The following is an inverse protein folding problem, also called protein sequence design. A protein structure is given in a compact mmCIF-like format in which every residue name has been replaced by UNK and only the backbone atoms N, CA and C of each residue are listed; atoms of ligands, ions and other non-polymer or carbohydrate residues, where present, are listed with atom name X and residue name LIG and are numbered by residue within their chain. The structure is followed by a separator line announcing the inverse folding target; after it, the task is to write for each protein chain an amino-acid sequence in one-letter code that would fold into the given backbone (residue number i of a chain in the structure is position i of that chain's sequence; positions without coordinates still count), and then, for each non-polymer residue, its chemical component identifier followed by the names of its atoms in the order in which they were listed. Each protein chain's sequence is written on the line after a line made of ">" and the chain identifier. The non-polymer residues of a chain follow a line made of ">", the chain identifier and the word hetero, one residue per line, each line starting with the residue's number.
data_IF_621083420762
#
_entry.id   IF_621083420762
#
_cell.length_a   1.000
_cell.length_b   1.000
_cell.length_c   1.000
_cell.angle_alpha   90.00
_cell.angle_beta   90.00
_cell.angle_gamma   90.00
#
_symmetry.space_group_name_H-M   'P 1'
#
loop_
_entity.id
_entity.type
_entity.pdbx_description
1 polymer ?
#
# COMPACT_ATOMS: atom_id res chain seq x y z
N UNK A 1 10.22 -6.61 -33.91
CA UNK A 1 10.56 -7.57 -32.98
C UNK A 1 9.58 -7.31 -31.38
N UNK A 2 8.04 -8.22 -31.70
CA UNK A 2 7.54 -7.69 -30.69
C UNK A 2 8.11 -8.15 -29.07
N UNK A 3 7.78 -7.95 -27.93
CA UNK A 3 8.17 -8.48 -26.92
C UNK A 3 7.63 -9.81 -26.46
N UNK A 4 8.34 -10.85 -26.16
CA UNK A 4 7.58 -11.88 -25.40
C UNK A 4 6.36 -11.85 -24.38
N UNK A 5 4.98 -12.33 -24.24
CA UNK A 5 4.58 -12.03 -22.86
C UNK A 5 4.69 -12.39 -20.91
N UNK A 6 6.25 -12.72 -21.43
CA UNK A 6 6.88 -12.98 -19.74
C UNK A 6 7.60 -11.91 -19.74
N UNK A 7 8.03 -10.35 -20.34
CA UNK A 7 8.78 -9.87 -20.00
C UNK A 7 8.34 -8.40 -19.32
N UNK A 8 7.12 -8.50 -18.99
CA UNK A 8 6.11 -6.99 -17.97
C UNK A 8 6.30 -7.17 -16.68
N UNK A 9 6.88 -7.85 -16.84
CA UNK A 9 7.77 -8.12 -14.60
C UNK A 9 9.08 -7.23 -14.82
N UNK A 10 9.75 -7.71 -15.44
CA UNK A 10 11.27 -7.05 -15.78
C UNK A 10 10.93 -5.38 -16.35
N UNK A 11 10.33 -4.80 -17.23
CA UNK A 11 10.12 -3.95 -17.53
C UNK A 11 9.20 -3.16 -16.79
N UNK A 12 8.94 -3.76 -15.97
CA UNK A 12 7.76 -2.59 -14.44
C UNK A 12 8.85 -2.30 -13.84
N UNK A 13 9.51 -3.41 -13.63
CA UNK A 13 10.83 -3.16 -12.20
C UNK A 13 11.57 -2.30 -12.49
N UNK A 14 12.51 -2.40 -14.00
CA UNK A 14 13.46 -1.69 -14.49
C UNK A 14 12.73 -0.03 -14.90
N UNK A 15 11.50 0.12 -15.10
CA UNK A 15 11.15 1.53 -15.40
C UNK A 15 11.26 2.13 -13.47
N UNK A 16 10.35 1.35 -12.82
CA UNK A 16 10.34 1.73 -10.80
C UNK A 16 11.42 2.01 -10.48
N UNK A 17 12.57 1.20 -11.09
CA UNK A 17 14.22 1.53 -10.74
C UNK A 17 14.42 3.01 -10.85
N UNK A 18 14.58 3.11 -12.46
CA UNK A 18 14.65 4.10 -12.99
C UNK A 18 14.42 4.97 -12.36
N UNK A 19 12.89 5.30 -12.20
CA UNK A 19 11.85 6.30 -11.59
C UNK A 19 12.12 6.47 -9.94
N UNK A 20 12.84 5.67 -8.89
CA UNK A 20 13.19 5.79 -8.09
C UNK A 20 14.96 6.21 -8.19
N UNK A 21 15.46 6.12 -9.10
CA UNK A 21 16.87 6.76 -8.94
C UNK A 21 17.25 8.17 -9.48
N UNK A 22 15.73 8.04 -10.48
CA UNK A 22 15.56 9.82 -10.87
C UNK A 22 15.30 11.20 -9.81
N UNK A 23 14.32 10.47 -8.94
CA UNK A 23 14.38 11.19 -7.41
C UNK A 23 15.10 10.94 -6.26
N UNK A 24 16.26 10.22 -6.50
CA UNK A 24 17.40 9.85 -5.20
C UNK A 24 16.20 9.10 -4.75
N UNK A 25 15.62 8.20 -4.37
CA UNK A 25 14.42 7.27 -3.81
C UNK A 25 15.61 5.85 -3.49
N UNK A 26 15.97 5.72 -2.32
CA UNK A 26 16.61 4.55 -2.31
C UNK A 26 15.56 3.58 -1.55
N UNK A 27 15.62 2.63 -2.76
CA UNK A 27 14.98 1.37 -2.80
C UNK A 27 15.60 0.46 -1.56
N UNK A 28 14.33 0.67 -0.73
CA UNK A 28 14.85 -1.52 0.64
C UNK A 28 13.94 -2.29 0.12
N UNK A 29 14.44 -3.49 -0.38
CA UNK A 29 14.06 -4.92 -0.30
C UNK A 29 13.87 -5.60 1.19
N UNK A 30 12.65 -6.00 1.43
CA UNK A 30 12.49 -7.03 2.55
C UNK A 30 13.27 -8.21 2.06
N UNK A 31 14.26 -8.93 3.20
CA UNK A 31 15.18 -9.75 3.26
C UNK A 31 14.38 -11.09 3.28
N UNK A 32 15.48 -11.95 2.29
CA UNK A 32 14.38 -13.88 2.48
C UNK A 32 14.26 -14.39 3.59
N UNK A 33 13.36 -15.25 4.19
CA UNK A 33 13.62 -15.44 5.04
C UNK A 33 12.97 -14.20 6.59
N UNK A 34 12.82 -13.16 6.23
CA UNK A 34 12.66 -11.87 7.38
C UNK A 34 11.14 -11.96 7.18
N UNK A 35 10.09 -12.46 7.28
CA UNK A 35 8.80 -11.75 7.25
C UNK A 35 8.11 -10.74 8.27
N UNK A 36 9.48 -10.56 8.96
CA UNK A 36 9.19 -9.54 10.10
C UNK A 36 9.00 -7.96 9.77
N UNK A 37 9.98 -8.24 8.51
CA UNK A 37 10.06 -6.77 7.81
C UNK A 37 8.82 -6.54 7.22
N UNK A 38 7.94 -7.26 6.57
CA UNK A 38 6.95 -6.84 6.26
C UNK A 38 5.91 -7.07 6.80
N UNK A 39 5.74 -7.38 8.33
CA UNK A 39 4.66 -7.65 9.39
C UNK A 39 3.51 -6.55 9.23
N UNK A 40 4.41 -5.25 9.58
CA UNK A 40 3.33 -3.51 9.19
C UNK A 40 2.39 -4.12 8.35
N UNK A 41 3.22 -3.74 7.25
CA UNK A 41 2.84 -3.80 5.41
C UNK A 41 1.31 -4.81 5.65
N UNK A 42 1.76 -6.05 5.92
CA UNK A 42 0.99 -7.22 5.98
C UNK A 42 -0.29 -6.54 6.92
N UNK A 43 -0.27 -6.23 8.23
CA UNK A 43 -0.90 -6.39 9.13
C UNK A 43 -2.19 -4.72 8.62
N UNK A 44 -1.67 -3.88 8.19
CA UNK A 44 -2.36 -2.59 7.03
C UNK A 44 -2.80 -3.59 6.08
N UNK A 45 -2.66 -4.35 5.04
CA UNK A 45 -3.23 -4.63 3.95
C UNK A 45 -4.64 -5.46 4.19
N UNK A 46 -4.35 -6.35 4.94
CA UNK A 46 -5.42 -7.47 6.28
C UNK A 46 -6.46 -6.09 6.91
N UNK A 47 -6.05 -5.60 7.05
CA UNK A 47 -7.09 -4.28 8.01
C UNK A 47 -8.05 -3.79 6.75
N UNK A 48 -6.94 -3.22 5.90
CA UNK A 48 -7.77 -2.33 4.40
C UNK A 48 -9.31 -3.16 3.98
N UNK A 49 -8.62 -4.59 3.57
CA UNK A 49 -9.43 -5.62 3.03
C UNK A 49 -10.71 -5.62 3.98
N UNK A 50 -10.04 -6.01 5.04
CA UNK A 50 -11.44 -6.38 6.37
C UNK A 50 -12.45 -5.27 6.82
N UNK A 51 -11.59 -4.38 6.93
CA UNK A 51 -12.44 -2.98 7.31
C UNK A 51 -12.74 -1.89 6.39
N UNK A 52 -12.27 -1.70 5.02
CA UNK A 52 -13.05 -1.00 3.52
C UNK A 52 -13.73 -2.34 2.65
N UNK A 53 -12.80 -2.92 1.87
CA UNK A 53 -12.89 -3.60 1.13
C UNK A 53 -14.06 -4.85 0.87
N UNK A 54 -14.34 -5.34 2.17
CA UNK A 54 -15.41 -6.60 2.25
C UNK A 54 -16.73 -5.74 2.72
N UNK A 55 -16.40 -4.68 3.37
CA UNK A 55 -17.82 -3.86 4.21
C UNK A 55 -18.42 -3.18 2.57
N UNK A 56 -17.90 -3.09 1.30
CA UNK A 56 -18.55 -2.29 0.71
C UNK A 56 -18.75 -3.33 -0.76
N UNK A 57 -20.10 -2.77 -1.70
CA UNK A 57 -20.06 -3.17 -3.20
C UNK A 57 -20.19 -1.83 -3.94
N UNK A 58 -19.02 -1.81 -4.25
CA UNK A 58 -18.86 -0.24 -5.22
C UNK A 58 -19.60 -0.63 -6.58
N UNK A 59 -20.09 0.32 -6.74
CA UNK A 59 -21.42 0.64 -7.72
C UNK A 59 -20.33 1.28 -8.82
N UNK A 60 -19.43 1.98 -8.88
CA UNK A 60 -18.77 3.02 -9.67
C UNK A 60 -17.11 3.17 -9.31
N UNK A 61 -16.51 3.69 -10.39
CA UNK A 61 -15.08 4.12 -9.83
C UNK A 61 -14.78 5.31 -8.70
N UNK A 62 -15.85 6.32 -9.10
CA UNK A 62 -15.92 7.51 -7.88
C UNK A 62 -16.67 6.98 -6.63
N UNK A 63 -17.71 6.00 -6.77
CA UNK A 63 -17.96 5.33 -5.42
C UNK A 63 -16.91 4.76 -4.63
N UNK A 64 -16.13 4.28 -4.93
CA UNK A 64 -14.76 3.06 -4.56
C UNK A 64 -14.13 4.68 -4.18
N UNK A 65 -13.76 5.55 -4.86
CA UNK A 65 -12.76 6.57 -4.72
C UNK A 65 -13.70 7.32 -3.10
N UNK A 66 -14.56 7.69 -3.68
CA UNK A 66 -15.20 8.21 -1.84
C UNK A 66 -15.27 7.14 -0.89
N UNK A 67 -15.41 5.87 -0.72
CA UNK A 67 -15.16 5.31 -0.06
C UNK A 67 -14.00 5.12 0.52
N UNK A 68 -12.65 4.47 -0.14
CA UNK A 68 -11.73 4.54 0.30
C UNK A 68 -10.85 5.64 0.68
N UNK A 69 -10.93 6.78 0.20
CA UNK A 69 -10.47 8.35 1.23
C UNK A 69 -11.07 8.46 2.04
N UNK A 70 -12.17 8.03 2.23
CA UNK A 70 -13.25 8.23 3.59
C UNK A 70 -12.42 6.74 4.97
N UNK A 71 -12.13 5.86 4.03
CA UNK A 71 -11.16 4.90 5.31
C UNK A 71 -9.60 5.13 5.67
N UNK A 72 -9.42 6.09 4.51
CA UNK A 72 -7.26 6.46 4.83
C UNK A 72 -7.45 7.38 5.56
N UNK A 73 -8.50 8.69 5.98
CA UNK A 73 -8.54 9.59 7.16
C UNK A 73 -9.08 8.98 7.91
N UNK A 74 -10.30 7.83 8.57
CA UNK A 74 -10.86 7.20 10.03
C UNK A 74 -9.05 6.68 10.07
N UNK A 75 -8.25 6.04 9.46
CA UNK A 75 -7.07 5.35 9.53
C UNK A 75 -6.01 5.82 10.38
N UNK A 76 -6.10 6.96 9.43
CA UNK A 76 -4.55 8.11 9.83
C UNK A 76 -5.28 8.84 10.93
N UNK A 77 -6.15 9.34 10.95
CA UNK A 77 -6.45 10.72 11.66
C UNK A 77 -7.31 10.81 12.88
N UNK A 78 -8.09 9.47 12.85
CA UNK A 78 -8.87 9.08 13.76
C UNK A 78 -9.03 8.06 14.98
N UNK A 79 -7.75 7.11 14.35
CA UNK A 79 -7.85 6.11 15.11
C UNK A 79 -6.22 6.04 15.82
N UNK A 80 -6.65 5.67 17.34
CA UNK A 80 -5.66 6.36 18.31
C UNK A 80 -4.24 5.00 18.22
N UNK A 81 -3.28 5.02 18.14
CA UNK A 81 -2.42 4.11 17.66
C UNK A 81 -1.97 3.47 18.99
N UNK A 82 -2.20 2.00 19.21
CA UNK A 82 -1.83 1.59 19.87
C UNK A 82 -0.53 1.60 20.66
N UNK A 83 0.47 1.68 20.04
CA UNK A 83 1.85 2.05 20.62
C UNK A 83 2.15 3.27 21.13
N UNK A 84 1.53 4.15 20.74
CA UNK A 84 1.90 6.16 20.95
C UNK A 84 0.24 6.41 21.81
N UNK A 85 -0.31 5.51 21.91
CA UNK A 85 -1.45 6.52 22.86
C UNK A 85 -1.00 7.72 23.33
N UNK A 86 -2.04 8.92 23.02
CA UNK A 86 -3.47 9.14 22.08
C UNK A 86 -3.37 9.64 21.19
N UNK A 87 -2.21 9.60 20.50
CA UNK A 87 -1.43 9.84 19.18
C UNK A 87 -2.35 8.98 17.79
N UNK A 88 -2.54 9.60 17.02
CA UNK A 88 -2.90 8.64 15.43
C UNK A 88 -1.79 8.61 14.86
N UNK A 89 -1.98 8.28 14.30
CA UNK A 89 -0.57 7.71 12.91
C UNK A 89 -0.27 8.83 12.03
N UNK A 90 -0.94 10.39 12.17
CA UNK A 90 -0.65 11.57 11.82
C UNK A 90 0.17 12.32 12.22
N UNK A 91 -0.61 11.89 13.83
CA UNK A 91 0.28 13.07 14.58
C UNK A 91 1.38 13.01 15.52
#
# INVERSE_FOLDING_TARGET
>A
MSPAPGDGGEFRRRAFDAWAADRGITLAFIQPYKPLQNAHIESFSGRFRDECLKQHYFRSLADARFHLERWRRAYNEERPHAARFPFTPSE
#
